data_IF_270369118902
#
_entry.id   IF_270369118902
#
_cell.length_a   1.000
_cell.length_b   1.000
_cell.length_c   1.000
_cell.angle_alpha   90.00
_cell.angle_beta   90.00
_cell.angle_gamma   90.00
#
_symmetry.space_group_name_H-M   'P 1'
#
loop_
_entity.id
_entity.type
_entity.pdbx_description
1 polymer ?
#
# COMPACT_ATOMS: atom_id res chain seq x y z
N UNK A 1 27.48 -25.62 40.83
CA UNK A 1 27.41 -25.54 39.24
C UNK A 1 26.59 -24.66 38.53
N UNK A 2 27.16 -23.55 37.53
CA UNK A 2 26.07 -22.90 37.02
C UNK A 2 26.17 -22.58 35.72
N UNK A 3 25.87 -22.49 35.02
CA UNK A 3 25.37 -21.14 33.75
C UNK A 3 24.47 -22.29 32.75
N UNK A 4 22.97 -21.79 32.94
CA UNK A 4 22.04 -21.90 32.05
C UNK A 4 22.85 -20.86 30.93
N UNK A 5 22.61 -21.44 29.75
CA UNK A 5 23.28 -20.94 28.61
C UNK A 5 21.95 -20.44 27.83
N UNK A 6 21.63 -19.14 27.78
CA UNK A 6 20.78 -18.04 27.20
C UNK A 6 20.75 -18.23 25.56
N UNK A 7 19.95 -18.85 24.75
CA UNK A 7 19.42 -18.46 23.73
C UNK A 7 19.87 -17.28 23.40
N UNK A 8 20.53 -16.63 22.49
CA UNK A 8 20.76 -14.95 21.92
C UNK A 8 19.99 -15.13 20.71
N UNK A 9 18.77 -14.25 21.00
CA UNK A 9 18.07 -14.35 20.14
C UNK A 9 18.27 -12.75 19.46
N UNK A 10 19.33 -12.94 17.80
CA UNK A 10 19.42 -12.37 17.28
C UNK A 10 18.66 -11.48 16.70
N UNK A 11 17.99 -10.33 16.74
CA UNK A 11 17.36 -9.77 16.47
C UNK A 11 17.88 -8.56 15.00
N UNK A 12 17.71 -9.40 14.14
CA UNK A 12 18.13 -8.43 12.48
C UNK A 12 17.84 -7.49 12.93
N UNK A 13 18.00 -6.06 12.91
CA UNK A 13 17.09 -4.96 12.17
C UNK A 13 17.98 -4.74 10.91
N UNK A 14 16.48 -5.31 10.17
CA UNK A 14 16.71 -4.85 8.39
C UNK A 14 16.16 -3.31 8.52
N UNK A 15 17.24 -2.66 7.84
CA UNK A 15 17.49 -1.17 7.69
C UNK A 15 16.52 -1.18 6.39
N UNK A 16 14.92 -0.47 6.46
CA UNK A 16 14.19 -0.10 5.53
C UNK A 16 14.74 0.71 4.74
N UNK A 17 14.44 0.45 2.95
CA UNK A 17 14.54 0.99 2.29
C UNK A 17 12.98 1.56 1.81
N UNK A 18 12.46 2.63 1.85
CA UNK A 18 11.56 3.67 1.77
C UNK A 18 11.73 4.20 0.45
N UNK A 19 10.71 3.71 -0.59
CA UNK A 19 10.40 4.72 -1.85
C UNK A 19 10.01 5.78 -1.40
N UNK A 20 9.95 6.81 -1.50
CA UNK A 20 9.06 8.20 -1.09
C UNK A 20 8.82 8.97 -2.51
N UNK A 21 7.53 8.88 -3.03
CA UNK A 21 7.48 9.88 -4.31
C UNK A 21 6.30 10.82 -3.69
N UNK A 22 6.45 12.17 -3.92
CA UNK A 22 6.05 13.21 -3.45
C UNK A 22 5.41 13.69 -4.97
N UNK A 23 4.30 14.24 -5.48
CA UNK A 23 3.17 15.14 -6.90
C UNK A 23 2.95 15.76 -5.88
N UNK A 24 3.00 16.81 -6.43
CA UNK A 24 2.67 18.54 -5.59
C UNK A 24 1.36 18.99 -6.66
N UNK A 25 0.87 18.33 -8.17
CA UNK A 25 0.02 18.48 -9.02
C UNK A 25 -1.47 18.01 -9.04
N UNK A 26 -2.12 19.30 -9.07
CA UNK A 26 -3.89 18.36 -9.11
C UNK A 26 -3.96 17.90 -10.17
N UNK A 27 -4.34 16.33 -9.71
CA UNK A 27 -4.39 15.26 -11.25
C UNK A 27 -5.74 14.94 -10.62
N UNK A 28 -6.66 15.06 -11.68
CA UNK A 28 -7.77 14.35 -11.45
C UNK A 28 -8.07 13.27 -11.99
N UNK A 29 -6.93 12.24 -12.29
CA UNK A 29 -6.73 11.05 -12.64
C UNK A 29 -6.25 10.16 -11.63
N UNK A 30 -6.65 8.82 -11.37
CA UNK A 30 -6.13 7.78 -10.49
C UNK A 30 -4.36 8.28 -10.48
N UNK A 31 -4.05 8.22 -9.45
CA UNK A 31 -2.40 8.28 -9.32
C UNK A 31 -1.70 6.68 -9.13
N UNK A 32 -1.32 6.16 -10.17
CA UNK A 32 -0.40 4.90 -9.76
C UNK A 32 0.61 5.17 -8.67
N UNK A 33 1.14 4.04 -8.16
CA UNK A 33 2.35 3.43 -7.28
C UNK A 33 2.41 2.37 -7.26
N UNK A 34 3.44 1.77 -7.60
CA UNK A 34 4.09 0.76 -8.19
C UNK A 34 4.32 -0.01 -6.71
N UNK A 35 4.14 -1.06 -7.01
CA UNK A 35 4.41 -2.51 -5.68
C UNK A 35 6.37 -2.63 -6.35
N UNK A 36 6.97 -3.01 -5.21
CA UNK A 36 8.20 -3.42 -5.86
C UNK A 36 8.31 -4.39 -7.38
N UNK A 37 7.34 -5.50 -7.32
CA UNK A 37 7.11 -6.17 -8.10
C UNK A 37 5.75 -6.46 -8.77
N UNK A 38 5.79 -7.19 -9.65
CA UNK A 38 4.35 -7.91 -9.80
C UNK A 38 2.75 -7.14 -9.93
N UNK A 39 2.75 -5.73 -9.50
CA UNK A 39 1.71 -5.09 -9.65
C UNK A 39 1.87 -3.64 -9.21
N UNK A 40 1.07 -3.22 -8.59
CA UNK A 40 0.34 -1.72 -8.55
C UNK A 40 -0.36 -1.48 -7.76
N UNK A 41 -0.32 -0.34 -6.73
CA UNK A 41 -2.09 0.53 -6.13
C UNK A 41 -2.65 1.51 -7.06
N UNK A 42 -3.18 2.00 -6.81
CA UNK A 42 -3.99 3.48 -7.37
C UNK A 42 -4.50 4.18 -5.91
N UNK A 43 -4.74 5.04 -6.27
CA UNK A 43 -5.30 6.48 -5.13
C UNK A 43 -5.97 7.49 -6.17
N UNK A 44 -7.45 7.78 -5.92
CA UNK A 44 -7.76 8.29 -6.90
C UNK A 44 -8.47 9.94 -5.95
N UNK A 45 -8.14 10.60 -5.89
CA UNK A 45 -8.76 11.96 -4.88
C UNK A 45 -10.25 12.63 -5.31
N UNK A 46 -10.15 12.69 -6.81
CA UNK A 46 -11.58 13.70 -7.20
C UNK A 46 -12.22 12.00 -8.09
N UNK A 47 -13.61 11.92 -8.43
CA UNK A 47 -14.00 11.15 -9.36
C UNK A 47 -13.55 11.66 -10.79
N UNK A 48 -12.93 10.75 -11.51
CA UNK A 48 -12.64 10.60 -13.01
C UNK A 48 -12.47 9.36 -14.06
N UNK A 49 -13.19 9.22 -14.94
CA UNK A 49 -12.94 8.44 -15.79
C UNK A 49 -13.78 7.38 -15.30
N UNK A 50 -15.01 7.28 -14.20
CA UNK A 50 -16.18 6.46 -13.61
C UNK A 50 -14.79 5.89 -12.97
N UNK A 51 -13.55 6.23 -12.45
CA UNK A 51 -12.88 6.03 -11.08
C UNK A 51 -13.94 6.65 -9.84
N UNK A 52 -14.57 6.15 -8.77
CA UNK A 52 -15.43 6.77 -7.95
C UNK A 52 -13.59 8.12 -7.05
N UNK A 53 -13.52 9.12 -6.49
CA UNK A 53 -13.10 10.19 -5.58
C UNK A 53 -12.91 9.05 -4.56
N UNK A 54 -12.22 9.64 -3.42
CA UNK A 54 -11.89 9.17 -2.38
C UNK A 54 -11.54 7.95 -2.30
N UNK A 55 -10.55 7.56 -3.00
CA UNK A 55 -10.58 5.87 -3.40
C UNK A 55 -9.15 5.06 -3.51
N UNK A 56 -9.53 3.66 -3.41
CA UNK A 56 -7.79 2.97 -3.44
C UNK A 56 -8.25 1.75 -4.02
N UNK A 57 -7.55 1.30 -4.84
CA UNK A 57 -7.65 -0.20 -5.38
C UNK A 57 -6.70 -0.93 -5.55
N UNK A 58 -6.61 -2.08 -5.49
CA UNK A 58 -5.07 -2.71 -5.50
C UNK A 58 -5.11 -3.25 -7.28
N UNK A 59 -3.68 -3.77 -7.89
CA UNK A 59 -3.76 -4.71 -9.26
C UNK A 59 -2.70 -5.34 -9.10
N UNK A 60 -3.17 -6.33 -9.36
CA UNK A 60 -1.76 -7.93 -9.42
C UNK A 60 -1.87 -8.20 -11.02
N UNK A 61 -0.67 -8.03 -11.26
CA UNK A 61 -0.45 -7.94 -13.29
C UNK A 61 0.23 -8.99 -13.62
N UNK A 62 0.91 -9.93 -12.68
CA UNK A 62 1.94 -10.82 -12.93
C UNK A 62 1.90 -12.22 -11.99
N UNK A 63 1.78 -13.17 -11.99
CA UNK A 63 1.66 -14.77 -11.84
C UNK A 63 2.66 -14.70 -11.12
N UNK A 64 3.44 -14.13 -10.06
CA UNK A 64 4.62 -14.68 -9.26
C UNK A 64 4.60 -14.96 -8.75
N UNK A 65 2.91 -15.45 -7.82
CA UNK A 65 3.04 -15.65 -6.13
C UNK A 65 2.91 -14.82 -5.14
N UNK A 66 2.82 -13.49 -5.06
CA UNK A 66 2.92 -12.71 -4.41
C UNK A 66 1.44 -11.99 -4.57
N UNK A 67 0.69 -11.35 -3.89
CA UNK A 67 -0.39 -10.15 -4.42
C UNK A 67 -0.21 -8.66 -3.86
N UNK A 68 -0.65 -7.78 -4.12
CA UNK A 68 -0.89 -6.35 -4.18
C UNK A 68 -1.66 -6.16 -3.05
N UNK A 69 -1.31 -5.40 -1.91
CA UNK A 69 -1.79 -4.42 -1.08
C UNK A 69 -1.66 -3.26 -0.86
N UNK A 70 -2.76 -2.46 -1.03
CA UNK A 70 -3.27 -0.86 -0.50
C UNK A 70 -3.32 -0.39 0.41
N UNK A 71 -2.86 -0.02 1.29
CA UNK A 71 -3.40 0.78 2.50
C UNK A 71 -3.41 2.55 2.47
N UNK A 72 -4.51 2.63 3.29
CA UNK A 72 -4.40 4.32 3.06
C UNK A 72 -5.14 4.84 4.44
N UNK A 73 -4.03 5.90 4.57
CA UNK A 73 -4.28 6.21 6.26
C UNK A 73 -4.37 7.92 6.10
N UNK A 74 -5.28 8.13 6.53
CA UNK A 74 -6.45 9.82 6.44
C UNK A 74 -6.24 10.61 7.38
N UNK A 75 -5.08 11.75 7.06
CA UNK A 75 -4.67 12.20 8.21
C UNK A 75 -3.40 11.90 8.87
N UNK A 76 -2.66 10.86 7.85
CA UNK A 76 -1.33 10.55 8.12
C UNK A 76 -0.89 10.34 10.16
N UNK A 77 -1.94 9.58 10.74
CA UNK A 77 -2.12 9.34 11.93
C UNK A 77 -1.33 7.68 12.67
N UNK A 78 -0.52 7.17 11.52
CA UNK A 78 -0.36 5.99 11.41
C UNK A 78 -1.50 4.57 11.89
N UNK A 79 -2.73 4.97 11.66
CA UNK A 79 -3.96 4.20 11.29
C UNK A 79 -4.43 3.73 10.40
N UNK A 80 -3.89 2.85 9.71
CA UNK A 80 -4.65 1.82 8.11
C UNK A 80 -6.40 2.01 8.58
N UNK A 81 -6.70 3.24 7.98
CA UNK A 81 -8.17 3.59 7.74
C UNK A 81 -8.93 2.78 6.42
N UNK A 82 -8.20 2.13 5.42
CA UNK A 82 -8.73 1.65 4.71
C UNK A 82 -7.32 0.62 3.80
N UNK A 83 -8.15 -0.38 3.49
CA UNK A 83 -7.19 -1.33 3.10
C UNK A 83 -8.30 -2.26 2.01
N UNK A 84 -7.33 -2.06 0.45
CA UNK A 84 -7.60 -3.29 -0.85
C UNK A 84 -6.20 -4.20 -0.94
N UNK A 85 -6.64 -5.59 -1.11
CA UNK A 85 -5.36 -6.51 -1.51
C UNK A 85 -6.09 -7.36 -2.73
N UNK A 86 -5.91 -8.11 -3.05
CA UNK A 86 -5.14 -9.00 -3.91
C UNK A 86 -5.23 -10.61 -3.53
N UNK A 87 -4.79 -10.67 -2.16
CA UNK A 87 -4.91 -12.03 -1.88
C UNK A 87 -6.20 -12.81 -1.89
N UNK A 88 -5.91 -14.05 -1.94
CA UNK A 88 -6.93 -14.72 -2.56
C UNK A 88 -7.58 -15.04 -3.90
N UNK A 89 -6.80 -13.96 -5.03
CA UNK A 89 -7.50 -14.12 -6.14
C UNK A 89 -5.81 -14.55 -6.93
N UNK A 90 -6.20 -15.10 -8.51
CA UNK A 90 -5.23 -14.99 -9.27
C UNK A 90 -4.80 -13.79 -10.18
N UNK A 91 -3.44 -13.66 -10.76
CA UNK A 91 -3.48 -12.68 -11.59
C UNK A 91 -3.57 -13.35 -12.50
N UNK A 92 -4.02 -12.16 -13.49
CA UNK A 92 -4.00 -10.87 -13.32
C UNK A 92 -5.06 -11.08 -12.46
N UNK A 93 -5.09 -9.42 -11.89
CA UNK A 93 -6.74 -9.55 -10.70
C UNK A 93 -6.55 -7.81 -10.41
N UNK A 94 -7.33 -6.71 -10.49
CA UNK A 94 -7.51 -5.72 -10.07
C UNK A 94 -8.65 -5.90 -8.59
N UNK A 95 -8.40 -5.06 -7.77
CA UNK A 95 -9.84 -5.01 -6.74
C UNK A 95 -11.21 -4.30 -7.57
N UNK A 96 -12.03 -3.86 -6.87
CA UNK A 96 -13.19 -3.40 -6.80
C UNK A 96 -12.37 -1.75 -5.95
N UNK A 97 -13.43 -1.10 -6.54
CA UNK A 97 -12.56 0.42 -6.05
C UNK A 97 -13.11 0.74 -4.30
N UNK A 98 -12.08 0.86 -3.28
CA UNK A 98 -12.80 0.61 -1.93
C UNK A 98 -12.87 2.54 -1.79
N UNK A 99 -14.10 3.06 -1.57
CA UNK A 99 -14.27 4.00 -1.62
C UNK A 99 -14.83 4.57 -0.23
N UNK A 100 -14.88 5.95 -0.19
CA UNK A 100 -15.75 6.62 1.21
C UNK A 100 -15.17 7.87 1.35
N UNK A 101 -16.07 8.79 1.43
CA UNK A 101 -15.93 10.78 1.75
C UNK A 101 -14.64 10.55 2.75
N UNK A 102 -14.26 11.39 2.79
CA UNK A 102 -12.82 12.02 2.80
C UNK A 102 -13.30 13.63 2.87
N UNK A 103 -12.73 14.79 4.18
CA UNK A 103 -12.69 15.93 4.05
C UNK A 103 -11.49 16.51 3.33
N UNK A 104 -12.25 17.32 2.30
CA UNK A 104 -11.53 18.02 1.22
C UNK A 104 -9.86 18.53 2.42
N UNK A 105 -9.25 18.42 1.06
CA UNK A 105 -7.45 18.98 1.76
C UNK A 105 -6.89 18.07 3.27
N UNK A 106 -7.80 17.19 3.25
CA UNK A 106 -7.22 16.26 4.38
C UNK A 106 -5.94 15.48 3.77
N UNK A 107 -4.64 15.25 4.57
CA UNK A 107 -3.38 15.09 3.97
C UNK A 107 -3.55 13.16 4.67
N UNK A 108 -3.16 12.80 3.20
CA UNK A 108 -3.34 10.88 2.78
C UNK A 108 -1.95 10.60 2.54
N UNK A 109 -2.03 9.31 3.17
CA UNK A 109 -0.58 8.52 3.05
C UNK A 109 -0.95 7.20 2.33
N UNK A 110 -0.14 6.79 1.36
CA UNK A 110 -1.18 5.82 0.42
C UNK A 110 0.28 4.77 0.59
N UNK A 111 -0.11 3.50 0.91
CA UNK A 111 1.42 2.27 1.00
C UNK A 111 1.00 1.41 0.21
N UNK A 112 1.69 0.74 -0.59
CA UNK A 112 1.56 -0.25 -2.00
C UNK A 112 2.61 -1.14 -1.01
N UNK A 113 2.23 -2.70 -1.06
CA UNK A 113 3.27 -3.72 -1.09
C UNK A 113 3.22 -5.05 -1.62
N UNK A 114 4.03 -5.80 -1.84
CA UNK A 114 3.55 -6.76 -2.23
C UNK A 114 3.60 -7.77 -0.77
N UNK A 115 2.68 -8.44 -0.82
CA UNK A 115 2.64 -9.59 0.25
C UNK A 115 1.80 -10.95 -0.12
N UNK A 116 2.53 -12.18 0.88
CA UNK A 116 2.28 -13.26 0.47
C UNK A 116 2.24 -14.09 1.91
N UNK A 117 1.73 -14.92 1.99
CA UNK A 117 1.30 -15.81 3.13
C UNK A 117 1.25 -14.55 4.69
N UNK A 118 1.70 -15.32 5.59
CA UNK A 118 1.87 -14.28 6.67
C UNK A 118 3.00 -13.15 6.68
N UNK A 119 3.71 -13.41 5.55
CA UNK A 119 4.93 -11.81 4.85
C UNK A 119 4.37 -10.39 4.10
N UNK A 120 5.11 -9.55 4.34
CA UNK A 120 4.88 -8.58 3.91
C UNK A 120 6.51 -8.30 3.43
N UNK A 121 6.38 -7.62 1.96
CA UNK A 121 7.79 -7.67 1.18
C UNK A 121 8.31 -6.38 1.83
N UNK A 122 9.75 -6.50 2.47
CA UNK A 122 10.12 -5.54 3.26
C UNK A 122 10.28 -3.76 3.29
N UNK A 123 10.16 -4.00 1.80
CA UNK A 123 10.26 -2.79 0.85
C UNK A 123 8.72 -2.48 0.12
N UNK A 124 8.60 -1.27 0.49
CA UNK A 124 6.92 -0.82 -0.58
C UNK A 124 7.38 0.67 -0.71
N UNK A 125 6.13 0.87 -1.53
CA UNK A 125 6.10 2.51 -2.14
C UNK A 125 5.17 2.92 -1.56
N UNK A 126 5.65 4.61 -1.15
CA UNK A 126 4.46 5.31 -0.57
C UNK A 126 4.57 6.35 -1.35
N UNK A 127 3.16 6.77 -1.37
CA UNK A 127 2.77 8.29 -1.92
C UNK A 127 1.78 8.84 -0.84
N UNK A 128 2.38 10.26 -0.73
CA UNK A 128 2.02 11.54 -0.08
C UNK A 128 1.19 12.28 -0.81
N UNK A 129 -0.16 12.25 -0.23
CA UNK A 129 -0.86 13.50 -0.90
C UNK A 129 -2.17 13.50 -0.03
N UNK A 130 -3.21 14.59 -0.54
CA UNK A 130 -4.75 14.96 0.09
C UNK A 130 -5.13 14.57 -0.56
N UNK A 131 -7.09 14.40 -0.27
CA UNK A 131 -8.15 14.46 -0.46
C UNK A 131 -8.41 15.57 -1.37
#
# INVERSE_FOLDING_TARGET
MARSGARIAVTAAAAFGLVVTVQTTAHAEPRSVDAVFGGYGEWNADPYGGAPGDSIRACDTTADGWSIEVKLDIGRDGTWDRTATTRGHTSPYCTSWKTGNIKEGTPVLIQVANVGGDATYPKGSVLLSRA
#
